data_IF_991328187257
#
_entry.id   IF_991328187257
#
_cell.length_a   1.000
_cell.length_b   1.000
_cell.length_c   1.000
_cell.angle_alpha   90.00
_cell.angle_beta   90.00
_cell.angle_gamma   90.00
#
_symmetry.space_group_name_H-M   'P 1'
#
loop_
_entity.id
_entity.type
_entity.pdbx_description
1 polymer ?
#
# COMPACT_ATOMS: atom_id res chain seq x y z
N UNK A 1 -5.19 -6.94 -18.95
CA UNK A 1 -4.97 -5.99 -18.34
C UNK A 1 -5.06 -5.91 -16.60
N UNK A 2 -4.11 -5.21 -16.34
CA UNK A 2 -4.20 -5.12 -14.70
C UNK A 2 -5.17 -4.38 -13.75
N UNK A 3 -5.68 -4.03 -12.93
CA UNK A 3 -6.52 -3.43 -11.98
C UNK A 3 -5.13 -2.52 -11.37
N UNK A 4 -5.61 -1.05 -11.71
CA UNK A 4 -5.28 0.19 -10.98
C UNK A 4 -5.73 0.24 -9.96
N UNK A 5 -4.77 0.90 -8.75
CA UNK A 5 -5.24 0.96 -7.26
C UNK A 5 -5.01 2.78 -6.88
N UNK A 6 -5.97 3.17 -6.37
CA UNK A 6 -5.59 4.49 -5.76
C UNK A 6 -5.91 4.41 -4.12
N UNK A 7 -4.89 5.34 -3.45
CA UNK A 7 -4.50 4.90 -1.94
C UNK A 7 -4.61 6.39 -1.49
N UNK A 8 -5.95 6.03 -0.32
CA UNK A 8 -6.08 6.96 -0.07
C UNK A 8 -5.90 6.60 1.80
N UNK A 9 -5.57 7.93 2.54
CA UNK A 9 -5.92 7.83 4.24
C UNK A 9 -6.80 9.27 4.67
N UNK A 10 -7.64 8.46 5.19
CA UNK A 10 -8.72 9.44 5.45
C UNK A 10 -9.47 9.37 7.14
N UNK A 11 -9.96 10.45 7.41
CA UNK A 11 -10.86 10.57 8.60
C UNK A 11 -11.95 9.62 8.98
N UNK A 12 -11.34 8.41 9.43
CA UNK A 12 -12.90 7.05 9.96
C UNK A 12 -13.38 7.33 10.58
N UNK A 13 -13.60 8.28 11.53
CA UNK A 13 -14.94 8.88 12.25
C UNK A 13 -15.47 9.64 11.25
N UNK A 14 -15.37 10.45 10.32
CA UNK A 14 -15.51 11.30 9.46
C UNK A 14 -16.58 9.96 8.14
N UNK A 15 -15.44 9.13 7.77
CA UNK A 15 -16.27 8.34 6.82
C UNK A 15 -17.30 7.32 7.67
N UNK A 16 -17.08 6.78 8.99
CA UNK A 16 -18.36 5.88 9.30
C UNK A 16 -19.37 6.77 10.12
N UNK A 17 -19.21 8.11 9.96
CA UNK A 17 -20.45 8.86 10.25
C UNK A 17 -21.22 8.81 9.00
N UNK A 18 -20.88 8.66 7.79
CA UNK A 18 -22.05 8.52 6.72
C UNK A 18 -22.45 6.75 6.55
N UNK A 19 -23.62 6.79 6.15
CA UNK A 19 -23.78 5.51 5.30
C UNK A 19 -23.17 4.63 4.51
N UNK A 20 -22.94 3.33 5.03
CA UNK A 20 -21.64 2.49 4.15
C UNK A 20 -22.15 2.32 2.91
N UNK A 21 -23.19 2.71 2.17
CA UNK A 21 -23.68 2.05 0.98
C UNK A 21 -23.43 3.51 0.51
N UNK A 22 -22.47 5.22 0.76
CA UNK A 22 -22.04 6.25 0.47
C UNK A 22 -20.39 6.01 0.08
N UNK A 23 -19.54 4.77 0.89
CA UNK A 23 -18.52 5.55 1.59
C UNK A 23 -17.58 5.00 0.08
N UNK A 24 -18.14 4.12 -1.11
CA UNK A 24 -17.46 4.41 -2.18
C UNK A 24 -17.69 5.60 -3.03
N UNK A 25 -18.67 6.18 -3.39
CA UNK A 25 -18.89 7.36 -3.71
C UNK A 25 -17.72 8.38 -3.65
N UNK A 26 -18.28 8.39 -2.17
CA UNK A 26 -17.40 9.54 -1.41
C UNK A 26 -16.14 9.44 -1.97
N UNK A 27 -14.96 8.16 -1.86
CA UNK A 27 -13.62 7.99 -1.38
C UNK A 27 -13.43 8.44 -3.02
N UNK A 28 -14.31 7.39 -4.24
CA UNK A 28 -14.23 7.85 -5.59
C UNK A 28 -14.26 9.41 -5.98
N UNK A 29 -14.88 9.97 -5.71
CA UNK A 29 -15.27 11.40 -5.79
C UNK A 29 -13.87 12.14 -5.29
N UNK A 30 -13.53 11.89 -3.78
CA UNK A 30 -12.45 12.51 -3.52
C UNK A 30 -11.10 12.10 -3.58
N UNK A 31 -11.05 11.36 -4.83
CA UNK A 31 -9.57 10.77 -5.13
C UNK A 31 -9.63 11.24 -6.68
N UNK A 32 -10.75 11.89 -7.44
CA UNK A 32 -10.81 12.28 -8.72
C UNK A 32 -10.46 14.04 -8.26
N UNK A 33 -10.99 14.41 -7.28
CA UNK A 33 -10.96 15.87 -7.27
C UNK A 33 -9.61 16.27 -6.97
N UNK A 34 -8.60 15.64 -6.25
CA UNK A 34 -7.24 16.28 -6.10
C UNK A 34 -6.22 15.78 -7.51
N UNK A 35 -7.25 15.19 -7.93
CA UNK A 35 -6.17 13.90 -9.88
C UNK A 35 -6.31 15.35 -10.76
N UNK A 36 -7.15 15.85 -10.52
CA UNK A 36 -8.11 16.72 -11.71
C UNK A 36 -6.98 18.03 -11.80
N UNK A 37 -6.74 18.42 -10.82
CA UNK A 37 -6.05 19.60 -10.64
C UNK A 37 -4.43 19.52 -11.33
N UNK A 38 -3.92 18.68 -11.31
CA UNK A 38 -2.72 18.04 -11.82
C UNK A 38 -3.13 18.00 -13.39
N UNK A 39 -3.55 17.42 -14.20
CA UNK A 39 -4.41 16.94 -15.44
C UNK A 39 -4.52 18.36 -16.02
N UNK A 40 -5.25 19.36 -15.11
CA UNK A 40 -5.13 21.03 -15.17
C UNK A 40 -4.43 21.55 -15.24
N UNK A 41 -2.61 21.50 -14.75
CA UNK A 41 -2.09 22.16 -14.81
C UNK A 41 -1.37 22.42 -16.43
N UNK A 42 -2.15 21.78 -17.26
CA UNK A 42 -1.66 22.01 -18.71
C UNK A 42 -0.04 21.03 -19.48
N UNK A 43 0.02 20.63 -20.58
CA UNK A 43 1.12 20.43 -21.19
C UNK A 43 2.14 21.32 -20.75
N UNK A 44 3.00 20.94 -19.63
CA UNK A 44 4.36 21.68 -19.33
C UNK A 44 4.79 21.28 -17.87
N UNK A 45 3.55 20.88 -17.21
CA UNK A 45 4.02 20.66 -15.95
C UNK A 45 4.81 19.04 -15.97
N UNK A 46 5.85 19.39 -15.45
CA UNK A 46 6.60 18.13 -15.20
C UNK A 46 5.93 16.79 -14.81
N UNK A 47 6.03 15.55 -15.38
CA UNK A 47 5.17 14.37 -14.78
C UNK A 47 5.82 14.34 -13.60
N UNK A 48 5.45 13.48 -12.51
CA UNK A 48 5.51 13.62 -11.22
C UNK A 48 7.25 12.81 -11.10
N UNK A 49 8.13 12.91 -10.61
CA UNK A 49 9.30 12.17 -11.15
C UNK A 49 9.37 10.76 -9.77
N UNK A 50 8.56 11.45 -8.44
CA UNK A 50 8.40 10.42 -7.97
C UNK A 50 7.45 10.00 -7.00
N UNK A 51 7.21 9.50 -5.06
CA UNK A 51 5.90 9.39 -4.85
C UNK A 51 5.44 10.89 -4.42
N UNK A 52 4.06 10.84 -4.14
CA UNK A 52 3.95 11.93 -3.34
C UNK A 52 2.37 11.95 -3.01
N UNK A 53 2.41 12.95 -2.02
CA UNK A 53 0.87 13.29 -1.75
C UNK A 53 0.10 14.32 -2.09
N UNK A 54 -1.08 14.08 -2.31
CA UNK A 54 -2.54 14.94 -2.61
C UNK A 54 -3.41 15.24 -1.75
N UNK A 55 -3.64 16.54 -1.26
CA UNK A 55 -4.55 17.04 -0.21
C UNK A 55 -5.62 17.96 -0.78
N UNK A 56 -6.98 18.25 -0.45
CA UNK A 56 -7.51 18.39 -0.47
C UNK A 56 -7.58 20.12 0.18
N UNK A 57 -7.64 21.02 -0.87
CA UNK A 57 -7.28 22.60 -0.84
C UNK A 57 -8.80 22.94 -0.05
N UNK A 58 -8.69 24.02 1.47
CA UNK A 58 -7.63 24.33 2.61
C UNK A 58 -6.96 22.59 3.25
N UNK A 59 -5.78 22.15 3.60
CA UNK A 59 -5.52 20.72 3.63
C UNK A 59 -5.53 20.67 5.20
N UNK A 60 -5.97 21.68 6.21
CA UNK A 60 -6.19 21.83 7.72
C UNK A 60 -7.16 21.57 7.36
N UNK A 61 -8.28 21.22 6.16
CA UNK A 61 -9.79 21.17 6.69
C UNK A 61 -10.45 19.59 5.68
N UNK A 62 -9.04 18.88 5.54
CA UNK A 62 -9.46 17.84 4.71
C UNK A 62 -9.65 16.31 5.42
N UNK A 63 -10.62 16.25 4.95
CA UNK A 63 -10.86 14.59 5.65
C UNK A 63 -10.09 13.30 5.11
N UNK A 64 -9.23 13.91 3.92
CA UNK A 64 -8.31 12.54 3.03
C UNK A 64 -7.29 13.33 2.23
N UNK A 65 -6.59 12.22 2.63
CA UNK A 65 -5.29 12.38 1.20
C UNK A 65 -5.11 10.87 0.67
N UNK A 66 -4.71 11.66 -1.03
CA UNK A 66 -4.36 10.50 -1.72
C UNK A 66 -2.88 10.60 -1.57
N UNK A 67 -2.47 9.38 -2.40
CA UNK A 67 -1.13 9.23 -2.28
C UNK A 67 -0.85 8.49 -3.63
N UNK A 68 0.06 8.79 -4.60
CA UNK A 68 0.68 8.73 -5.65
C UNK A 68 1.84 7.81 -5.47
N UNK A 69 2.24 6.70 -5.62
CA UNK A 69 3.52 6.07 -5.76
C UNK A 69 4.34 6.32 -6.90
N UNK A 70 4.06 7.22 -7.97
CA UNK A 70 4.99 7.90 -9.30
C UNK A 70 4.78 6.58 -10.01
N UNK A 71 6.19 5.93 -9.96
CA UNK A 71 6.64 5.19 -11.67
C UNK A 71 6.26 3.89 -10.98
N UNK A 72 5.89 3.10 -9.86
CA UNK A 72 5.31 1.93 -10.02
C UNK A 72 4.54 1.90 -8.94
N UNK A 73 3.73 0.96 -8.14
CA UNK A 73 2.29 0.88 -7.69
C UNK A 73 1.43 1.29 -7.75
N UNK A 74 0.86 1.86 -8.57
CA UNK A 74 -0.33 2.17 -9.37
C UNK A 74 -1.25 1.23 -9.90
N UNK A 75 -0.31 -0.18 -10.07
CA UNK A 75 -1.11 -1.43 -10.42
C UNK A 75 -1.03 -2.31 -9.34
N UNK A 76 -1.77 -2.53 -9.15
CA UNK A 76 -2.25 -4.35 -8.76
C UNK A 76 -1.07 -5.11 -8.87
N UNK A 77 -0.37 -4.72 -10.20
CA UNK A 77 0.33 -5.75 -10.83
C UNK A 77 1.46 -5.90 -10.01
N UNK A 78 2.26 -4.50 -9.69
CA UNK A 78 2.98 -3.96 -9.38
C UNK A 78 3.57 -4.43 -7.59
N UNK A 79 2.41 -4.94 -7.27
CA UNK A 79 1.96 -5.00 -5.73
C UNK A 79 2.50 -6.99 -6.07
N UNK A 80 1.81 -7.60 -6.72
CA UNK A 80 1.61 -8.76 -7.04
C UNK A 80 3.26 -9.48 -7.26
N UNK A 81 4.43 -8.24 -8.33
CA UNK A 81 5.69 -8.52 -8.51
C UNK A 81 6.86 -8.59 -7.54
N UNK A 82 5.85 -7.40 -6.11
CA UNK A 82 6.65 -7.13 -5.43
C UNK A 82 6.78 -8.57 -3.82
N UNK A 83 5.19 -8.60 -4.13
CA UNK A 83 5.26 -10.15 -3.03
C UNK A 83 5.74 -11.51 -3.82
N UNK A 84 5.97 -11.51 -5.61
CA UNK A 84 6.84 -12.71 -5.83
C UNK A 84 8.67 -12.37 -5.72
N UNK A 85 8.97 -11.45 -5.39
CA UNK A 85 10.29 -11.04 -5.09
C UNK A 85 10.33 -11.16 -3.54
N UNK A 86 9.55 -11.21 -2.89
CA UNK A 86 9.82 -11.02 -1.67
C UNK A 86 9.64 -12.66 -1.46
N UNK A 87 9.01 -13.21 -1.94
CA UNK A 87 8.75 -14.93 -1.71
C UNK A 87 10.06 -15.54 -1.77
N UNK A 88 10.62 -14.88 -3.35
CA UNK A 88 11.88 -15.58 -3.82
C UNK A 88 13.05 -15.41 -2.34
N UNK A 89 12.88 -14.56 -1.99
CA UNK A 89 14.17 -14.22 -1.02
C UNK A 89 13.78 -14.08 0.50
N UNK A 90 12.59 -14.31 0.69
CA UNK A 90 12.20 -14.22 2.52
C UNK A 90 12.96 -15.39 2.59
N UNK A 91 13.25 -16.81 2.28
CA UNK A 91 13.94 -17.59 2.84
C UNK A 91 15.49 -17.30 3.79
N UNK A 92 16.09 -16.15 2.63
CA UNK A 92 17.46 -16.05 3.05
C UNK A 92 17.42 -14.11 3.94
N UNK A 93 16.84 -13.71 3.87
CA UNK A 93 16.35 -12.71 5.58
C UNK A 93 16.07 -13.17 7.11
N UNK A 94 16.83 -12.33 8.06
CA UNK A 94 16.90 -13.30 9.24
C UNK A 94 15.29 -13.19 9.99
N UNK A 95 15.17 -14.22 10.90
CA UNK A 95 13.71 -14.77 10.83
C UNK A 95 13.17 -13.21 11.29
N UNK A 96 13.87 -12.24 12.13
CA UNK A 96 12.72 -11.28 12.43
C UNK A 96 12.44 -9.97 11.72
N UNK A 97 13.47 -10.20 10.71
CA UNK A 97 13.26 -8.97 9.69
C UNK A 97 12.25 -9.46 8.55
N UNK A 98 12.39 -10.96 8.37
CA UNK A 98 11.20 -12.14 7.20
C UNK A 98 9.95 -11.30 8.54
N UNK A 99 10.05 -11.95 9.46
CA UNK A 99 8.80 -11.32 10.40
C UNK A 99 8.25 -10.07 10.36
N UNK A 100 8.69 -9.44 10.18
CA UNK A 100 8.60 -7.84 9.92
C UNK A 100 7.79 -7.70 8.49
N UNK A 101 8.63 -7.99 7.76
CA UNK A 101 8.48 -7.60 6.10
C UNK A 101 6.42 -8.28 5.57
N UNK A 102 6.85 -9.83 6.22
CA UNK A 102 5.89 -10.77 6.14
C UNK A 102 4.14 -9.95 6.60
N UNK A 103 4.59 -9.70 8.23
CA UNK A 103 3.49 -8.94 8.39
C UNK A 103 2.68 -7.08 7.91
N UNK A 104 4.09 -6.77 7.52
CA UNK A 104 3.44 -5.79 6.86
C UNK A 104 3.06 -5.44 6.09
N UNK A 105 3.52 -6.56 4.60
CA UNK A 105 3.14 -6.52 3.42
C UNK A 105 1.84 -7.25 3.31
N UNK A 106 1.72 -8.25 4.50
CA UNK A 106 0.03 -9.31 4.17
C UNK A 106 -0.83 -8.57 4.02
N UNK A 107 -1.66 -7.30 4.96
CA UNK A 107 -2.80 -7.05 4.39
C UNK A 107 -2.58 -5.93 3.38
N UNK A 108 -1.46 -5.69 3.15
CA UNK A 108 -0.93 -4.55 2.41
C UNK A 108 -1.39 -4.95 0.40
N UNK A 109 -0.72 -6.22 0.47
CA UNK A 109 -0.43 -6.76 -1.11
C UNK A 109 -2.06 -7.37 -1.63
N UNK A 110 -2.43 -8.21 -0.22
CA UNK A 110 -3.37 -9.31 -0.52
C UNK A 110 -4.35 -9.47 0.21
N UNK A 111 -4.77 -8.40 1.27
CA UNK A 111 -5.93 -8.03 2.04
C UNK A 111 -7.38 -7.90 1.36
N UNK A 112 -7.70 -8.02 0.37
CA UNK A 112 -8.77 -7.80 -0.58
C UNK A 112 -8.50 -8.57 -2.01
N UNK A 113 -7.87 -9.73 -2.24
CA UNK A 113 -7.96 -10.87 -3.28
C UNK A 113 -8.26 -12.08 -2.66
N UNK A 114 -9.05 -12.71 -2.73
CA UNK A 114 -9.36 -14.16 -2.52
C UNK A 114 -8.97 -15.27 -3.22
N UNK A 115 -7.89 -14.96 -4.42
CA UNK A 115 -7.24 -15.81 -4.92
C UNK A 115 -6.14 -16.66 -4.53
N UNK A 116 -5.44 -16.87 -3.32
CA UNK A 116 -4.98 -17.55 -3.06
C UNK A 116 -5.50 -17.91 -1.50
N UNK A 117 -6.60 -18.13 -1.26
CA UNK A 117 -7.25 -18.82 -0.04
C UNK A 117 -7.22 -20.43 0.06
N UNK A 118 -6.81 -20.86 -1.44
CA UNK A 118 -6.40 -22.08 -1.49
C UNK A 118 -5.27 -22.80 -1.26
N UNK A 119 -4.26 -22.40 -1.05
CA UNK A 119 -2.59 -22.94 -0.68
C UNK A 119 -2.79 -23.45 1.04
N UNK A 120 -3.56 -24.63 1.63
CA UNK A 120 -2.58 -25.13 2.24
C UNK A 120 -1.64 -25.25 2.99
N UNK A 121 -1.00 -24.19 3.66
CA UNK A 121 0.52 -23.88 4.17
C UNK A 121 0.37 -25.02 5.11
N UNK A 122 0.75 -25.89 5.12
CA UNK A 122 0.79 -27.37 5.93
C UNK A 122 2.63 -27.16 6.32
N UNK A 123 2.78 -26.04 7.16
CA UNK A 123 4.61 -25.30 7.73
C UNK A 123 4.30 -24.23 7.79
N UNK A 124 3.71 -23.06 7.47
CA UNK A 124 3.78 -21.59 7.90
C UNK A 124 3.46 -21.77 9.51
N UNK A 125 4.53 -21.35 10.38
CA UNK A 125 4.39 -21.11 11.55
C UNK A 125 3.24 -19.87 11.73
N UNK A 126 2.16 -20.11 12.71
CA UNK A 126 0.82 -19.11 12.89
C UNK A 126 1.50 -17.94 12.55
N UNK A 127 1.74 -17.38 11.65
CA UNK A 127 2.08 -15.77 12.15
C UNK A 127 0.46 -15.17 12.18
N UNK A 128 0.64 -14.36 13.51
CA UNK A 128 -0.76 -13.48 14.26
C UNK A 128 -0.39 -12.21 13.21
N UNK A 129 -0.83 -12.03 11.91
CA UNK A 129 -1.46 -11.06 10.84
C UNK A 129 -2.24 -10.47 11.12
N UNK A 130 -2.05 -8.70 10.66
CA UNK A 130 -2.99 -7.36 11.10
C UNK A 130 -4.14 -8.29 10.88
N UNK A 131 -5.15 -8.56 11.00
CA UNK A 131 -6.24 -8.92 10.67
C UNK A 131 -7.33 -7.46 10.31
N UNK A 132 -7.33 -7.44 9.24
CA UNK A 132 -8.26 -6.34 8.14
C UNK A 132 -9.53 -6.91 8.27
N UNK A 133 -10.29 -5.85 8.72
CA UNK A 133 -12.12 -6.05 8.63
C UNK A 133 -11.98 -6.46 7.52
N UNK A 134 -13.31 -7.36 6.49
CA UNK A 134 -13.22 -7.39 5.37
C UNK A 134 -13.39 -6.53 4.61
N UNK A 135 -12.48 -6.04 3.42
CA UNK A 135 -13.23 -4.91 2.62
C UNK A 135 -14.88 -4.58 2.13
N UNK A 136 -15.10 -3.86 2.43
CA UNK A 136 -16.82 -3.51 1.12
C UNK A 136 -16.56 -3.38 0.01
N UNK A 137 -17.48 -4.07 -0.80
CA UNK A 137 -17.91 -4.27 -1.60
C UNK A 137 -16.70 -3.54 -2.85
N UNK A 138 -16.14 -3.14 -3.94
CA UNK A 138 -15.29 -2.61 -4.75
C UNK A 138 -13.96 -1.19 -4.17
N UNK A 139 -13.75 -2.18 -2.59
CA UNK A 139 -12.35 -1.82 -2.57
C UNK A 139 -11.15 -3.04 -2.09
N UNK A 140 -10.19 -2.63 -2.55
CA UNK A 140 -9.29 -3.25 -2.69
C UNK A 140 -8.54 -3.51 -0.83
N UNK A 141 -8.75 -2.82 -0.45
CA UNK A 141 -8.16 -2.71 0.73
C UNK A 141 -8.65 -1.62 1.94
N UNK A 142 -8.95 -1.87 3.33
CA UNK A 142 -9.66 -1.18 4.03
C UNK A 142 -9.18 -1.46 5.34
N UNK A 143 -7.83 -0.80 5.84
CA UNK A 143 -7.47 -0.59 7.02
C UNK A 143 -7.78 0.82 8.00
N UNK A 144 -8.23 -0.23 9.50
CA UNK A 144 -8.96 0.74 9.99
C UNK A 144 -7.63 2.09 10.97
N UNK A 145 -7.61 2.59 11.49
CA UNK A 145 -6.83 3.42 12.18
C UNK A 145 -5.92 2.84 13.46
N UNK A 146 -6.58 1.81 13.52
CA UNK A 146 -6.11 0.69 15.02
C UNK A 146 -5.07 -0.02 13.83
N UNK A 147 -5.61 -0.77 13.09
CA UNK A 147 -4.70 -1.67 11.87
C UNK A 147 -3.70 -0.59 11.47
N UNK A 148 -3.66 0.48 10.89
CA UNK A 148 -2.55 1.41 10.32
C UNK A 148 -1.52 1.45 11.73
N UNK A 149 -1.60 2.18 12.79
CA UNK A 149 -1.11 2.02 14.03
C UNK A 149 -0.33 0.55 14.45
N UNK A 150 -0.65 -0.60 14.05
CA UNK A 150 -0.16 -1.66 14.11
C UNK A 150 0.76 -1.94 13.09
N UNK A 151 0.33 -1.71 11.77
CA UNK A 151 1.17 -2.17 10.57
C UNK A 151 2.50 -0.75 10.68
N UNK A 152 2.48 0.69 11.38
CA UNK A 152 3.49 1.11 11.51
C UNK A 152 4.66 0.41 12.64
N UNK A 153 4.01 -0.28 13.72
CA UNK A 153 5.24 -1.14 14.58
C UNK A 153 6.37 -1.97 13.73
N UNK A 154 5.47 -2.90 12.71
CA UNK A 154 6.24 -3.19 11.55
C UNK A 154 6.92 -2.41 10.53
N UNK A 155 6.89 -1.68 10.35
CA UNK A 155 7.17 -0.60 9.46
C UNK A 155 8.66 -0.10 9.73
N UNK A 156 8.62 0.68 11.56
CA UNK A 156 9.64 0.99 12.12
C UNK A 156 10.60 -0.04 12.14
N UNK A 157 10.69 -1.31 12.07
CA UNK A 157 11.45 -2.65 12.06
C UNK A 157 12.07 -2.45 10.86
N UNK A 158 11.13 -2.67 9.75
CA UNK A 158 11.32 -3.05 8.57
C UNK A 158 12.30 -1.71 8.05
N UNK A 159 12.06 -0.28 7.79
CA UNK A 159 12.19 0.78 7.04
C UNK A 159 13.81 1.27 7.81
N UNK A 160 14.35 0.56 8.76
CA UNK A 160 15.28 0.88 9.02
C UNK A 160 16.39 -0.36 9.03
N UNK A 161 16.05 -1.43 8.20
CA UNK A 161 16.85 -2.46 7.87
C UNK A 161 16.70 -2.49 6.23
N UNK A 162 15.73 -1.76 5.44
CA UNK A 162 15.38 -2.18 3.84
C UNK A 162 16.83 -2.52 2.98
N UNK A 163 18.00 -1.95 3.40
CA UNK A 163 19.33 -1.89 2.91
C UNK A 163 19.86 -3.52 3.10
N UNK A 164 19.43 -3.67 4.09
CA UNK A 164 19.93 -5.53 4.28
C UNK A 164 19.29 -6.42 3.40
N UNK A 165 18.13 -6.12 2.70
CA UNK A 165 17.22 -6.73 1.51
C UNK A 165 18.39 -6.97 0.44
N UNK A 166 19.21 -6.14 -0.14
CA UNK A 166 19.55 -5.60 -1.27
C UNK A 166 20.42 -6.99 -2.13
N UNK A 167 21.48 -7.27 -0.95
CA UNK A 167 22.00 -8.46 -0.93
C UNK A 167 21.20 -10.17 -1.50
N UNK A 168 20.09 -10.17 -1.10
CA UNK A 168 19.27 -11.19 -0.80
C UNK A 168 18.57 -10.90 -2.28
N UNK A 169 18.08 -9.67 -2.27
CA UNK A 169 17.66 -9.54 -3.79
C UNK A 169 18.24 -9.16 -5.52
N UNK A 170 19.48 -8.80 -5.07
CA UNK A 170 20.10 -9.09 -6.50
C UNK A 170 21.23 -10.54 -6.73
N UNK A 171 20.67 -11.47 -5.75
CA UNK A 171 21.09 -12.72 -5.83
C UNK A 171 20.04 -13.75 -6.05
N UNK A 172 18.81 -13.73 -5.95
CA UNK A 172 17.70 -14.55 -5.89
C UNK A 172 16.26 -13.58 -6.38
N UNK A 173 16.13 -12.43 -6.47
CA UNK A 173 14.92 -12.17 -7.09
C UNK A 173 15.55 -12.32 -8.78
N UNK A 174 13.60 -12.47 -9.58
CA UNK A 174 14.32 -13.27 -10.86
C UNK A 174 13.95 -11.73 -11.48
N UNK A 175 14.70 -11.59 -12.56
CA UNK A 175 14.15 -10.66 -13.23
C UNK A 175 13.10 -10.62 -14.38
N UNK A 176 11.84 -10.08 -13.92
CA UNK A 176 10.31 -10.73 -14.61
C UNK A 176 10.56 -8.93 -15.47
N UNK A 177 9.30 -9.38 -16.80
CA UNK A 177 9.21 -7.81 -17.38
C UNK A 177 8.03 -7.24 -16.50
N UNK A 178 8.21 -7.21 -15.36
CA UNK A 178 7.51 -6.36 -14.42
C UNK A 178 8.20 -5.25 -14.14
N UNK A 179 7.79 -3.80 -13.44
CA UNK A 179 7.96 -2.19 -13.22
C UNK A 179 9.18 -2.63 -11.89
N UNK A 180 8.48 -3.90 -11.16
CA UNK A 180 9.67 -4.13 -10.10
C UNK A 180 10.82 -5.02 -10.16
N UNK A 181 11.82 -4.39 -10.88
CA UNK A 181 12.49 -5.39 -11.51
C UNK A 181 14.09 -4.86 -11.20
N UNK A 182 13.62 -3.79 -10.38
CA UNK A 182 15.13 -3.50 -9.95
C UNK A 182 15.28 -3.32 -7.78
N UNK A 183 15.72 -3.33 -7.56
CA UNK A 183 15.50 -3.76 -5.87
C UNK A 183 15.49 -1.79 -5.46
N UNK A 184 15.47 -0.44 -5.99
CA UNK A 184 15.14 0.63 -6.00
C UNK A 184 13.59 0.82 -6.23
N UNK A 185 13.27 -0.17 -7.22
CA UNK A 185 12.11 -0.22 -7.32
C UNK A 185 11.10 -1.08 -5.98
N UNK A 186 11.25 -2.15 -6.04
CA UNK A 186 11.06 -2.72 -4.92
C UNK A 186 11.11 -2.12 -3.75
N UNK A 187 12.00 -1.93 -3.08
CA UNK A 187 12.07 -0.77 -1.76
C UNK A 187 11.13 0.84 -1.98
N UNK A 188 11.30 1.20 -3.03
CA UNK A 188 10.41 1.98 -3.63
C UNK A 188 8.86 1.81 -3.06
N UNK A 189 8.39 1.24 -3.47
CA UNK A 189 7.15 0.53 -3.23
C UNK A 189 6.70 0.66 -1.53
N UNK A 190 8.07 -0.35 -0.87
CA UNK A 190 8.11 -0.31 0.38
C UNK A 190 7.71 0.79 1.43
N UNK A 191 8.63 1.47 0.70
CA UNK A 191 8.89 3.08 1.06
C UNK A 191 7.19 3.62 1.04
N UNK A 192 6.59 3.86 0.13
CA UNK A 192 6.02 4.33 -0.72
C UNK A 192 4.81 3.85 0.69
N UNK A 193 4.86 2.80 0.66
CA UNK A 193 3.83 2.05 1.76
C UNK A 193 3.85 2.88 3.35
N UNK A 194 5.17 2.45 3.37
CA UNK A 194 5.24 3.34 4.60
C UNK A 194 5.02 4.74 4.67
N UNK A 195 5.34 5.40 3.87
CA UNK A 195 4.83 6.52 4.30
C UNK A 195 3.37 7.05 4.93
N UNK A 196 2.45 6.39 3.25
CA UNK A 196 1.28 6.02 3.54
C UNK A 196 0.79 5.94 5.21
N UNK A 197 1.25 4.51 5.58
CA UNK A 197 1.02 4.28 6.84
C UNK A 197 1.26 4.79 8.04
N UNK A 198 2.89 5.97 7.62
CA UNK A 198 3.13 6.75 9.08
C UNK A 198 1.88 7.91 8.47
N UNK A 199 1.77 8.28 7.78
CA UNK A 199 0.70 9.63 7.72
C UNK A 199 -0.45 9.44 7.99
N UNK A 200 -0.86 7.88 8.11
CA UNK A 200 -2.13 7.39 8.13
C UNK A 200 -2.42 7.22 10.15
N UNK A 201 -1.26 6.59 11.05
CA UNK A 201 -1.14 6.90 11.60
C UNK A 201 -0.53 7.87 12.90
N UNK A 202 0.06 8.69 12.18
CA UNK A 202 0.47 10.10 12.84
C UNK A 202 -1.12 10.96 12.81
N UNK A 203 -1.63 10.79 12.39
CA UNK A 203 -2.91 11.05 12.31
C UNK A 203 -4.39 10.92 12.60
N UNK A 204 -4.52 9.37 13.02
CA UNK A 204 -5.57 8.74 13.45
C UNK A 204 -6.30 8.25 12.49
N UNK A 205 -5.72 8.38 11.37
CA UNK A 205 -6.72 7.79 10.44
C UNK A 205 -6.72 6.31 9.81
N UNK A 206 -7.49 6.40 8.95
CA UNK A 206 -7.32 4.62 7.91
C UNK A 206 -6.80 4.59 6.64
N UNK A 207 -6.57 3.57 6.10
CA UNK A 207 -5.99 3.43 4.93
C UNK A 207 -6.93 2.89 4.09
N UNK A 208 -7.38 3.51 2.84
CA UNK A 208 -8.01 2.55 1.97
C UNK A 208 -7.55 2.63 0.76
N UNK A 209 -7.76 1.56 -0.12
CA UNK A 209 -7.45 1.07 -1.27
C UNK A 209 -8.81 1.15 -2.32
N UNK A 210 -9.12 1.78 -3.27
CA UNK A 210 -9.61 1.95 -4.82
C UNK A 210 -9.52 1.03 -5.64
N UNK A 211 -10.40 0.63 -6.92
CA UNK A 211 -9.87 0.79 -7.86
C UNK A 211 -10.17 1.93 -9.17
N UNK A 212 -9.15 2.26 -9.23
CA UNK A 212 -9.38 2.95 -10.28
C UNK A 212 -8.65 1.94 -11.95
#
# INVERSE_FOLDING_TARGET
MGICIDVLIVDWDHLMSEPSDQHYGMLHDAGFSVGEEWWAAGPGHPSPIGPQWFWPSPSALGWFGKYDFGAVGFSYKDHFAASEHWEAIRGFVPPAMRSAVDRFIDPLFWGGLEYMADQDSEGAAAHVSVVLPPAPPDHLLWCPPEAASSLKLFWDLVGTQLEALQEPFERYAHAGSSRINSFDAFVGLLRGWGDVIGQAQQRGWGVVGLRC
#
